data_IF_761397318468
#
_entry.id   IF_761397318468
#
_cell.length_a   1.000
_cell.length_b   1.000
_cell.length_c   1.000
_cell.angle_alpha   90.00
_cell.angle_beta   90.00
_cell.angle_gamma   90.00
#
_symmetry.space_group_name_H-M   'P 1'
#
loop_
_entity.id
_entity.type
_entity.pdbx_description
1 polymer ?
#
# COMPACT_ATOMS: atom_id res chain seq x y z
N UNK A 1 -6.06 -5.22 4.84
CA UNK A 1 -6.75 -6.46 4.71
C UNK A 1 -5.95 -6.77 3.24
N UNK A 2 -6.08 -8.22 3.12
CA UNK A 2 -4.72 -8.87 2.06
C UNK A 2 -6.24 -9.06 0.73
N UNK A 3 -5.41 -8.15 -0.22
CA UNK A 3 -5.95 -8.84 -1.30
C UNK A 3 -4.92 -9.59 -2.11
N UNK A 4 -6.08 -10.47 -3.29
CA UNK A 4 -5.36 -11.42 -3.80
C UNK A 4 -4.37 -10.62 -5.56
N UNK A 5 -5.14 -9.86 -5.39
CA UNK A 5 -4.29 -9.12 -6.55
C UNK A 5 -4.60 -7.25 -6.69
N UNK A 6 -3.86 -6.90 -7.59
CA UNK A 6 -3.60 -4.99 -7.02
C UNK A 6 -5.12 -4.28 -7.55
N UNK A 7 -5.67 -5.12 -8.54
CA UNK A 7 -6.99 -4.56 -9.00
C UNK A 7 -8.36 -4.71 -8.13
N UNK A 8 -8.01 -6.09 -7.15
CA UNK A 8 -9.24 -6.21 -6.30
C UNK A 8 -8.76 -5.30 -5.06
N UNK A 9 -7.70 -4.60 -4.81
CA UNK A 9 -7.08 -4.25 -3.79
C UNK A 9 -7.54 -3.12 -4.32
N UNK A 10 -7.34 -2.23 -5.53
CA UNK A 10 -8.05 -0.64 -5.88
C UNK A 10 -9.60 -0.90 -5.54
N UNK A 11 -10.48 -2.01 -6.16
CA UNK A 11 -11.85 -1.39 -5.89
C UNK A 11 -12.34 -1.64 -3.93
N UNK A 12 -11.68 -2.47 -3.54
CA UNK A 12 -11.57 -2.25 -2.07
C UNK A 12 -11.20 -1.02 -1.61
N UNK A 13 -10.42 -0.50 -1.92
CA UNK A 13 -10.09 1.33 -2.17
C UNK A 13 -11.15 2.24 -2.12
N UNK A 14 -11.43 1.72 -3.18
CA UNK A 14 -12.55 3.02 -3.63
C UNK A 14 -14.19 2.93 -3.19
N UNK A 15 -14.17 1.19 -2.42
CA UNK A 15 -14.80 1.19 -1.75
C UNK A 15 -15.06 1.95 -0.27
N UNK A 16 -14.32 1.74 0.36
CA UNK A 16 -13.57 2.12 1.39
C UNK A 16 -13.53 3.72 1.83
N UNK A 17 -13.19 4.20 0.76
CA UNK A 17 -13.17 5.68 0.02
C UNK A 17 -14.49 6.29 0.27
N UNK A 18 -15.57 5.35 -0.63
CA UNK A 18 -16.51 5.67 -0.43
C UNK A 18 -17.31 5.62 0.97
N UNK A 19 -17.34 4.84 1.55
CA UNK A 19 -17.50 4.18 3.05
C UNK A 19 -17.49 5.22 4.14
N UNK A 20 -16.14 5.15 3.92
CA UNK A 20 -15.47 6.08 5.05
C UNK A 20 -15.56 7.53 5.23
N UNK A 21 -15.83 8.34 3.91
CA UNK A 21 -16.21 9.81 3.33
C UNK A 21 -15.17 10.48 4.10
N UNK A 22 -15.59 11.24 5.19
CA UNK A 22 -14.30 12.12 5.55
C UNK A 22 -13.18 11.42 6.91
N UNK A 23 -13.05 10.23 6.46
CA UNK A 23 -12.10 9.54 7.48
C UNK A 23 -11.59 8.59 6.60
N UNK A 24 -11.56 8.69 4.87
CA UNK A 24 -10.83 7.86 4.01
C UNK A 24 -9.46 8.32 4.25
N UNK A 25 -8.65 9.36 4.68
CA UNK A 25 -7.38 9.71 5.00
C UNK A 25 -6.55 8.54 5.61
N UNK A 26 -7.50 7.48 6.54
CA UNK A 26 -6.99 6.94 7.15
C UNK A 26 -6.99 5.63 6.49
N UNK A 27 -7.07 5.71 5.46
CA UNK A 27 -6.90 4.41 4.31
C UNK A 27 -5.69 4.21 3.63
N UNK A 28 -5.10 3.42 3.72
CA UNK A 28 -3.05 3.64 3.25
C UNK A 28 -2.98 2.52 2.72
N UNK A 29 -2.62 2.42 1.17
CA UNK A 29 -2.40 1.65 0.10
C UNK A 29 -0.44 1.40 0.33
N UNK A 30 -0.17 0.15 0.31
CA UNK A 30 1.21 -0.15 0.18
C UNK A 30 1.70 -0.71 -1.12
N UNK A 31 1.97 0.51 -2.32
CA UNK A 31 1.87 -0.31 -3.33
C UNK A 31 3.36 -1.66 -3.52
N UNK A 32 3.03 -2.07 -4.81
CA UNK A 32 3.73 -3.34 -4.60
C UNK A 32 5.57 -2.97 -5.11
N UNK A 33 6.22 -3.66 -5.23
CA UNK A 33 7.57 -3.40 -5.80
C UNK A 33 6.80 -3.18 -7.12
N UNK A 34 7.44 -2.84 -8.01
CA UNK A 34 7.29 -2.78 -9.68
C UNK A 34 9.00 -3.26 -9.56
N UNK A 35 9.43 -4.14 -8.95
CA UNK A 35 10.72 -4.60 -9.76
C UNK A 35 10.95 -5.89 -8.66
N UNK A 36 11.20 -6.87 -9.55
CA UNK A 36 11.11 -8.01 -8.87
C UNK A 36 12.64 -8.31 -7.54
N UNK A 37 12.57 -8.86 -6.84
CA UNK A 37 13.84 -9.15 -5.63
C UNK A 37 14.91 -9.42 -6.74
N UNK A 38 15.95 -8.49 -6.58
CA UNK A 38 17.36 -8.70 -7.57
C UNK A 38 16.94 -7.94 -8.60
N UNK A 39 15.98 -7.31 -9.04
CA UNK A 39 16.58 -6.74 -10.62
C UNK A 39 17.53 -5.50 -10.78
N UNK A 40 17.96 -5.21 -11.52
CA UNK A 40 19.33 -4.07 -11.84
C UNK A 40 18.66 -2.48 -12.09
N UNK A 41 17.74 -2.42 -11.97
CA UNK A 41 16.89 -1.28 -11.57
C UNK A 41 16.14 -1.17 -10.44
N UNK A 42 16.84 0.35 -10.02
CA UNK A 42 15.69 1.13 -9.44
C UNK A 42 14.13 1.17 -9.17
N UNK A 43 13.47 0.83 -8.31
CA UNK A 43 12.17 1.16 -8.67
C UNK A 43 11.77 2.59 -8.92
N UNK A 44 10.91 3.22 -9.84
CA UNK A 44 10.61 4.50 -10.13
C UNK A 44 10.85 4.94 -8.96
N UNK A 45 11.04 6.41 -8.74
CA UNK A 45 10.95 7.48 -7.92
C UNK A 45 9.50 7.59 -6.95
N UNK A 46 8.58 7.39 -7.80
CA UNK A 46 6.65 7.18 -7.67
C UNK A 46 6.63 6.59 -6.51
N UNK A 47 6.68 5.38 -7.11
CA UNK A 47 6.85 4.17 -6.31
C UNK A 47 7.29 4.08 -4.74
N UNK A 48 8.52 4.16 -5.18
CA UNK A 48 9.39 4.46 -3.49
C UNK A 48 8.67 5.62 -2.63
N UNK A 49 8.01 6.85 -3.48
CA UNK A 49 7.51 7.82 -2.45
C UNK A 49 6.81 7.24 -1.67
N UNK A 50 5.70 6.71 -2.63
CA UNK A 50 4.20 6.32 -2.29
C UNK A 50 4.51 5.12 -0.89
N UNK A 51 5.13 4.15 -1.14
CA UNK A 51 5.89 3.35 -0.22
C UNK A 51 6.65 4.30 1.47
N UNK A 52 7.23 5.14 1.10
CA UNK A 52 7.66 6.02 2.15
C UNK A 52 6.82 6.80 2.65
N UNK A 53 5.61 6.89 2.38
CA UNK A 53 4.56 7.67 2.79
C UNK A 53 3.59 6.91 3.45
N UNK A 54 3.25 5.81 2.63
CA UNK A 54 3.17 4.51 3.39
C UNK A 54 3.28 4.02 4.89
N UNK A 55 4.79 4.05 4.73
CA UNK A 55 5.31 3.65 6.31
C UNK A 55 5.60 4.38 7.12
N UNK A 56 5.70 5.31 6.62
CA UNK A 56 5.36 6.77 7.74
C UNK A 56 4.11 7.41 8.14
N UNK A 57 3.11 6.85 7.65
CA UNK A 57 1.73 6.71 8.26
C UNK A 57 1.11 5.37 8.84
N UNK A 58 2.18 4.61 8.58
CA UNK A 58 2.43 2.74 9.31
C UNK A 58 2.92 3.12 11.08
N UNK A 59 3.72 4.42 11.22
CA UNK A 59 5.00 4.92 12.70
C UNK A 59 3.61 5.22 12.98
N UNK A 60 2.50 6.28 12.56
CA UNK A 60 1.40 6.96 13.68
C UNK A 60 0.52 5.82 14.47
N UNK A 61 0.48 6.84 15.93
CA UNK A 61 -0.30 5.99 16.41
C UNK A 61 -1.98 6.24 15.98
N UNK A 62 -2.17 6.42 15.22
CA UNK A 62 -3.81 7.18 15.11
C UNK A 62 -4.27 5.17 13.84
N UNK A 63 -5.15 5.38 14.48
CA UNK A 63 -5.84 4.00 13.66
C UNK A 63 -6.00 4.34 12.52
N UNK A 64 -5.57 3.24 11.28
CA UNK A 64 -5.43 3.33 9.97
C UNK A 64 -5.77 1.58 9.40
N UNK A 65 -6.22 1.95 8.15
CA UNK A 65 -6.40 0.71 7.63
C UNK A 65 -5.32 0.68 6.13
N UNK A 66 -4.41 -0.61 6.63
CA UNK A 66 -3.46 -1.12 5.42
C UNK A 66 -4.14 -1.67 4.51
N UNK A 67 -3.91 -1.98 3.46
CA UNK A 67 -4.28 -2.41 2.03
C UNK A 67 -3.24 -2.77 1.25
N UNK A 68 -3.34 -4.45 1.27
CA UNK A 68 -1.87 -4.36 0.80
C UNK A 68 -1.82 -5.63 -0.20
N UNK A 69 -1.15 -6.09 -0.96
CA UNK A 69 -1.27 -7.23 -2.20
C UNK A 69 -0.67 -8.83 -1.32
N UNK A 70 -1.12 -9.82 -1.21
CA UNK A 70 -0.78 -10.87 -0.85
C UNK A 70 1.16 -11.15 -0.94
N UNK A 71 1.22 -10.94 -2.41
CA UNK A 71 3.06 -10.79 -2.96
C UNK A 71 3.84 -9.89 -2.04
N UNK A 72 3.10 -9.00 -1.42
CA UNK A 72 3.58 -7.97 -0.59
C UNK A 72 4.11 -8.37 0.07
N UNK A 73 3.40 -8.99 1.44
CA UNK A 73 3.75 -9.36 2.61
C UNK A 73 5.26 -10.59 2.70
N UNK A 74 5.34 -11.38 1.45
CA UNK A 74 6.69 -12.14 1.46
C UNK A 74 8.18 -11.54 1.40
N UNK A 75 8.04 -10.02 0.93
CA UNK A 75 8.98 -9.29 0.81
C UNK A 75 9.43 -8.52 2.70
N UNK A 76 10.65 -8.69 2.99
CA UNK A 76 10.90 -7.72 3.80
C UNK A 76 11.11 -6.19 3.69
N UNK A 77 9.82 -5.72 4.98
CA UNK A 77 10.09 -4.80 5.16
C UNK A 77 11.42 -3.62 5.58
N UNK A 78 11.97 -2.65 4.90
CA UNK A 78 13.43 -2.15 5.50
C UNK A 78 13.15 -1.45 6.28
#
# INVERSE_FOLDING_TARGET
>A
MLASSVRELELVADELQFFLGANSDRVCILPGWECLPYDRYSPHPEITSQRIRALGQLCRPDPFILLVCAEQILFRLP
#
